data_IF_931404127891
#
_entry.id   IF_931404127891
#
_cell.length_a   1.000
_cell.length_b   1.000
_cell.length_c   1.000
_cell.angle_alpha   90.00
_cell.angle_beta   90.00
_cell.angle_gamma   90.00
#
_symmetry.space_group_name_H-M   'P 1'
#
loop_
_entity.id
_entity.type
_entity.pdbx_description
1 polymer ?
#
# COMPACT_ATOMS: atom_id res chain seq x y z
N UNK A 1 -21.53 -15.35 -12.78
CA UNK A 1 -20.74 -15.24 -11.63
C UNK A 1 -19.59 -14.87 -10.76
N UNK A 2 -18.62 -15.52 -12.18
CA UNK A 2 -17.24 -14.74 -11.74
C UNK A 2 -16.54 -13.78 -11.67
N UNK A 3 -17.12 -12.97 -12.60
CA UNK A 3 -16.64 -11.61 -12.86
C UNK A 3 -17.12 -10.77 -11.99
N UNK A 4 -18.41 -11.10 -11.43
CA UNK A 4 -18.92 -10.45 -10.46
C UNK A 4 -18.78 -10.57 -8.74
N UNK A 5 -18.15 -11.99 -8.84
CA UNK A 5 -17.14 -11.86 -7.22
C UNK A 5 -15.99 -10.81 -7.39
N UNK A 6 -15.69 -11.15 -8.32
CA UNK A 6 -14.07 -10.32 -8.56
C UNK A 6 -14.25 -9.36 -8.24
N UNK A 7 -15.19 -8.04 -9.38
CA UNK A 7 -15.74 -6.76 -8.77
C UNK A 7 -16.29 -6.73 -7.65
N UNK A 8 -16.84 -7.70 -6.74
CA UNK A 8 -16.98 -7.27 -5.39
C UNK A 8 -16.20 -7.93 -4.46
N UNK A 9 -15.18 -8.40 -4.66
CA UNK A 9 -13.79 -8.37 -4.24
C UNK A 9 -12.86 -7.57 -4.03
N UNK A 10 -12.82 -6.41 -5.60
CA UNK A 10 -12.12 -5.54 -5.58
C UNK A 10 -12.76 -4.30 -4.71
N UNK A 11 -14.07 -4.11 -4.70
CA UNK A 11 -14.23 -2.93 -4.20
C UNK A 11 -14.68 -3.09 -2.43
N UNK A 12 -14.57 -4.47 -2.09
CA UNK A 12 -14.34 -4.92 -0.66
C UNK A 12 -12.81 -4.52 0.27
N UNK A 13 -11.75 -4.88 -1.28
CA UNK A 13 -10.39 -4.48 -0.56
C UNK A 13 -10.10 -2.91 -0.32
N UNK A 14 -10.88 -2.28 -1.54
CA UNK A 14 -11.13 -0.72 -1.41
C UNK A 14 -11.70 -0.18 -0.06
N UNK A 15 -12.56 -0.38 0.32
CA UNK A 15 -13.16 -0.64 1.23
C UNK A 15 -12.20 -0.41 2.67
N UNK A 16 -11.87 -1.81 2.65
CA UNK A 16 -10.36 -2.38 3.85
C UNK A 16 -9.51 -1.15 3.28
N UNK A 17 -8.81 -0.66 2.57
CA UNK A 17 -8.10 0.50 2.41
C UNK A 17 -8.24 1.82 2.93
N UNK A 18 -9.75 2.44 2.99
CA UNK A 18 -10.51 3.30 3.18
C UNK A 18 -10.28 3.54 4.66
N UNK A 19 -10.58 2.02 5.46
CA UNK A 19 -10.94 2.19 6.82
C UNK A 19 -9.29 1.83 7.46
N UNK A 20 -7.88 1.69 6.85
CA UNK A 20 -7.26 1.88 7.77
C UNK A 20 -5.92 3.26 7.62
N UNK A 21 -6.44 4.26 6.17
CA UNK A 21 -6.17 5.57 6.13
C UNK A 21 -6.54 6.27 7.44
N UNK A 22 -8.15 6.27 7.81
CA UNK A 22 -8.71 6.82 8.64
C UNK A 22 -9.17 6.28 9.63
N UNK A 23 -7.89 5.44 10.06
CA UNK A 23 -7.10 4.99 11.51
C UNK A 23 -6.21 5.94 12.18
N UNK A 24 -5.46 6.54 11.78
CA UNK A 24 -4.84 7.69 12.20
C UNK A 24 -5.94 8.95 12.48
N UNK A 25 -5.62 9.55 13.68
CA UNK A 25 -6.36 10.71 14.23
C UNK A 25 -5.62 11.66 14.87
N UNK A 26 -5.53 13.04 14.78
CA UNK A 26 -4.40 14.09 16.09
C UNK A 26 -4.91 13.31 17.26
N UNK A 27 -5.84 12.80 17.77
CA UNK A 27 -6.52 12.14 18.93
C UNK A 27 -5.27 10.76 18.98
N UNK A 28 -4.76 9.84 18.37
CA UNK A 28 -3.52 9.48 18.83
C UNK A 28 -2.08 10.21 19.18
N UNK A 29 -1.89 9.63 20.18
CA UNK A 29 -0.29 10.44 20.14
C UNK A 29 0.11 9.61 19.33
N UNK A 30 1.13 10.26 18.19
CA UNK A 30 1.53 10.08 17.13
C UNK A 30 2.81 8.58 17.66
N UNK A 31 2.47 7.45 17.54
CA UNK A 31 3.68 6.93 18.37
C UNK A 31 4.20 6.21 16.70
N UNK A 32 5.65 6.23 16.17
CA UNK A 32 5.84 5.55 14.88
C UNK A 32 5.55 4.32 14.89
N UNK A 33 5.43 3.61 15.91
CA UNK A 33 5.03 1.82 15.83
C UNK A 33 4.09 1.30 15.56
N UNK A 34 2.63 2.15 16.02
CA UNK A 34 1.48 2.05 15.36
C UNK A 34 1.69 2.74 13.76
N UNK A 35 1.94 3.46 13.37
CA UNK A 35 2.28 3.83 11.75
C UNK A 35 2.27 2.98 11.41
N UNK A 36 3.83 2.51 11.82
CA UNK A 36 4.44 1.12 10.59
C UNK A 36 3.78 0.02 10.82
N UNK A 37 2.59 0.04 11.74
CA UNK A 37 2.03 -1.32 11.54
C UNK A 37 0.89 -1.17 10.81
N UNK A 38 0.15 0.23 10.85
CA UNK A 38 -1.17 0.48 10.00
C UNK A 38 -0.30 0.19 8.12
N UNK A 39 0.55 0.92 8.56
CA UNK A 39 1.29 0.98 6.81
C UNK A 39 1.89 -0.49 6.42
N UNK A 40 2.44 -1.46 6.92
CA UNK A 40 2.30 -3.17 6.98
C UNK A 40 0.78 -3.71 6.86
N UNK A 41 -0.61 -3.10 7.44
CA UNK A 41 -1.62 -3.86 6.64
C UNK A 41 -2.30 -3.32 5.54
N UNK A 42 -1.98 -1.96 5.33
CA UNK A 42 -1.88 -1.59 4.06
C UNK A 42 -1.27 -2.04 2.75
N UNK A 43 -0.45 -2.06 2.65
CA UNK A 43 0.78 -2.72 1.95
C UNK A 43 0.10 -4.26 1.61
N UNK A 44 0.01 -4.70 2.60
CA UNK A 44 -0.43 -6.38 2.08
C UNK A 44 -2.09 -6.45 1.71
N UNK A 45 -2.86 -5.74 1.97
CA UNK A 45 -4.14 -5.33 1.02
C UNK A 45 -3.66 -5.15 -0.25
N UNK A 46 -2.64 -4.01 -0.47
CA UNK A 46 -2.47 -3.25 -2.02
C UNK A 46 -1.90 -4.60 -3.08
N UNK A 47 -0.89 -5.17 -2.01
CA UNK A 47 -0.46 -6.35 -2.85
C UNK A 47 -1.31 -7.29 -3.51
N UNK A 48 -2.30 -7.56 -2.59
CA UNK A 48 -3.81 -8.52 -3.09
C UNK A 48 -4.82 -7.53 -4.44
N UNK A 49 -5.04 -6.60 -3.64
CA UNK A 49 -5.08 -5.76 -4.63
C UNK A 49 -4.85 -5.66 -6.41
N UNK A 50 -3.72 -5.54 -6.02
CA UNK A 50 -2.96 -5.77 -7.44
C UNK A 50 -2.74 -7.03 -8.14
N UNK A 51 -2.57 -7.99 -6.93
CA UNK A 51 -2.71 -9.31 -7.91
C UNK A 51 -4.17 -9.45 -8.47
N UNK A 52 -5.16 -8.93 -7.90
CA UNK A 52 -6.34 -9.27 -8.66
C UNK A 52 -6.54 -8.83 -10.06
N UNK A 53 -5.89 -7.15 -9.93
CA UNK A 53 -5.95 -6.29 -10.69
C UNK A 53 -5.20 -7.13 -12.31
N UNK A 54 -4.27 -7.55 -11.95
CA UNK A 54 -3.17 -8.24 -12.83
C UNK A 54 -2.74 -9.74 -12.90
N UNK A 55 -2.82 -10.00 -14.03
CA UNK A 55 -2.64 -11.76 -14.01
C UNK A 55 -1.32 -12.22 -13.92
N UNK A 56 -0.24 -11.15 -13.44
CA UNK A 56 0.40 -11.65 -12.91
C UNK A 56 1.28 -11.05 -11.39
N UNK A 57 1.73 -12.36 -10.89
CA UNK A 57 2.20 -12.06 -9.47
C UNK A 57 3.75 -10.87 -9.57
N UNK A 58 4.08 -11.50 -10.69
CA UNK A 58 5.40 -10.61 -10.39
C UNK A 58 5.57 -9.00 -9.90
N UNK A 59 4.75 -8.61 -10.23
CA UNK A 59 4.47 -6.85 -9.70
C UNK A 59 4.04 -6.90 -8.33
N UNK A 60 3.04 -7.41 -7.97
CA UNK A 60 2.47 -7.70 -6.51
C UNK A 60 3.49 -8.00 -6.14
N UNK A 61 4.07 -9.20 -6.12
CA UNK A 61 5.58 -9.83 -5.23
C UNK A 61 6.81 -8.64 -5.03
N UNK A 62 7.34 -8.30 -6.68
CA UNK A 62 8.04 -7.12 -5.80
C UNK A 62 7.45 -5.96 -4.82
N UNK A 63 6.43 -5.48 -5.28
CA UNK A 63 6.12 -4.31 -4.31
C UNK A 63 5.91 -4.74 -2.69
N UNK A 64 5.39 -6.22 -2.71
CA UNK A 64 5.42 -6.45 -1.28
C UNK A 64 6.61 -6.72 -0.43
N UNK A 65 7.94 -7.20 -1.43
CA UNK A 65 9.22 -7.14 -0.44
C UNK A 65 9.62 -5.79 -0.65
N UNK A 66 9.94 -5.12 -1.73
CA UNK A 66 9.87 -3.50 -1.47
C UNK A 66 9.93 -2.59 -0.36
N UNK A 67 8.36 -3.25 -0.12
CA UNK A 67 7.76 -2.23 0.81
C UNK A 67 7.83 -2.79 2.80
N UNK A 68 7.88 -4.03 2.53
CA UNK A 68 8.09 -4.97 3.41
C UNK A 68 9.58 -4.82 4.17
N UNK A 69 10.37 -4.71 2.98
CA UNK A 69 12.08 -4.61 3.60
C UNK A 69 11.90 -3.11 4.27
N UNK A 70 11.59 -1.89 3.30
CA UNK A 70 11.55 -0.96 3.96
C UNK A 70 10.99 -0.54 5.05
N UNK A 71 9.95 -0.86 5.82
CA UNK A 71 8.98 -0.83 6.98
C UNK A 71 9.63 -1.55 8.18
N UNK A 72 10.37 -2.49 7.64
CA UNK A 72 11.36 -2.93 8.98
C UNK A 72 12.82 -2.43 9.14
N UNK A 73 13.03 -1.31 8.21
CA UNK A 73 14.01 -0.64 8.58
C UNK A 73 13.70 0.41 9.10
N UNK A 74 12.60 1.04 8.66
CA UNK A 74 11.89 2.52 9.76
C UNK A 74 11.63 1.73 11.16
N UNK A 75 11.01 0.29 11.39
CA UNK A 75 10.77 -0.18 12.81
C UNK A 75 12.61 0.32 13.28
N UNK A 76 12.99 -0.56 12.88
CA UNK A 76 14.45 -0.40 13.62
C UNK A 76 15.19 1.01 14.06
N UNK A 77 14.56 1.87 13.28
CA UNK A 77 15.39 3.21 13.27
C UNK A 77 14.23 3.95 14.53
N UNK A 78 12.83 3.68 14.75
CA UNK A 78 12.49 4.34 15.71
C UNK A 78 12.30 3.54 17.00
N UNK A 79 12.52 1.77 17.08
CA UNK A 79 12.83 1.31 18.56
C UNK A 79 14.17 1.97 18.84
N UNK A 80 14.80 2.17 17.90
CA UNK A 80 16.03 2.70 18.92
C UNK A 80 16.37 4.47 19.29
N UNK A 81 15.21 5.11 18.89
CA UNK A 81 14.89 6.54 18.85
C UNK A 81 13.59 6.75 20.84
N UNK A 82 12.80 6.01 20.26
CA UNK A 82 12.00 6.38 21.09
C UNK A 82 12.09 5.61 22.61
N UNK A 83 11.69 6.09 23.37
CA UNK A 83 11.75 5.62 25.05
C UNK A 83 10.22 4.72 24.63
N UNK A 84 10.55 3.40 25.61
CA UNK A 84 9.53 2.36 25.75
C UNK A 84 8.56 2.51 26.89
N UNK A 85 7.43 3.67 26.43
CA UNK A 85 6.19 4.25 27.07
C UNK A 85 5.09 3.20 26.15
N UNK A 86 4.75 2.90 27.41
CA UNK A 86 3.45 1.99 26.98
C UNK A 86 2.42 2.73 26.48
N UNK A 87 1.38 2.42 25.52
CA UNK A 87 0.67 2.90 24.95
C UNK A 87 -0.59 2.52 25.78
N UNK A 88 -0.91 4.55 26.12
CA UNK A 88 -2.07 4.68 27.09
C UNK A 88 -2.58 5.26 26.07
N UNK A 89 -3.84 3.96 25.78
CA UNK A 89 -5.22 3.75 25.29
C UNK A 89 -6.09 4.28 26.03
N UNK A 90 -6.46 5.98 25.65
CA UNK A 90 -8.01 6.39 26.17
C UNK A 90 -9.12 5.64 25.98
N UNK A 91 -10.22 5.97 26.91
CA UNK A 91 -11.54 5.46 26.55
C UNK A 91 -12.38 6.05 25.46
N UNK A 92 -12.04 7.15 25.49
CA UNK A 92 -12.51 8.45 24.42
C UNK A 92 -12.18 8.18 23.14
N UNK A 93 -10.86 7.54 23.16
CA UNK A 93 -9.84 7.26 21.76
C UNK A 93 -10.62 6.01 21.47
N UNK A 94 -11.42 5.03 21.80
CA UNK A 94 -11.36 3.74 21.56
C UNK A 94 -13.05 3.99 21.14
N UNK A 95 -13.81 4.93 21.67
CA UNK A 95 -15.15 5.33 21.15
C UNK A 95 -15.25 5.88 19.74
N UNK A 96 -14.40 7.11 19.84
CA UNK A 96 -13.84 7.82 18.61
C UNK A 96 -13.98 7.12 17.08
N UNK A 97 -13.02 6.06 17.65
CA UNK A 97 -12.93 4.91 16.28
C UNK A 97 -13.88 3.62 16.09
N UNK A 98 -14.63 3.56 17.24
CA UNK A 98 -16.14 2.49 16.81
C UNK A 98 -16.89 3.63 16.04
N UNK A 99 -17.23 4.61 16.33
CA UNK A 99 -18.20 5.86 15.96
C UNK A 99 -17.32 5.75 14.25
N UNK A 100 -16.80 6.29 14.10
CA UNK A 100 -15.81 6.36 12.99
C UNK A 100 -16.12 4.77 11.54
N UNK A 101 -16.05 4.03 12.46
CA UNK A 101 -15.74 2.16 12.02
C UNK A 101 -17.68 2.19 11.53
N UNK A 102 -18.33 2.35 12.51
CA UNK A 102 -20.20 2.85 12.01
C UNK A 102 -19.90 3.44 10.74
N UNK A 103 -19.84 4.78 11.12
CA UNK A 103 -19.68 5.80 9.79
C UNK A 103 -19.58 5.25 8.47
N UNK A 104 -17.77 4.47 8.22
CA UNK A 104 -17.89 4.04 7.13
C UNK A 104 -18.50 2.62 6.61
N UNK A 105 -18.52 2.14 7.31
CA UNK A 105 -19.99 0.84 7.42
C UNK A 105 -20.85 1.55 6.41
N UNK A 106 -21.85 2.26 7.00
CA UNK A 106 -23.22 2.70 6.51
C UNK A 106 -23.08 3.17 5.31
N UNK A 107 -21.54 3.66 5.13
CA UNK A 107 -21.52 4.15 3.70
C UNK A 107 -21.17 3.11 2.69
N UNK A 108 -20.34 1.54 2.78
CA UNK A 108 -20.07 0.87 2.73
C UNK A 108 -21.68 0.14 1.42
N UNK A 109 -22.43 -0.03 2.77
CA UNK A 109 -23.36 -0.63 2.62
C UNK A 109 -24.56 0.24 2.11
N UNK A 110 -24.43 1.20 1.27
CA UNK A 110 -25.18 2.21 0.70
C UNK A 110 -24.56 1.93 -0.96
N UNK A 111 -23.38 2.41 -0.72
CA UNK A 111 -22.33 1.66 -2.13
C UNK A 111 -22.82 0.68 -2.65
N UNK A 112 -22.81 -0.34 -2.07
CA UNK A 112 -23.26 -1.98 -2.18
C UNK A 112 -24.30 -1.48 -2.59
N UNK A 113 -25.42 -0.94 -2.05
CA UNK A 113 -26.76 -1.35 -2.52
C UNK A 113 -27.08 -0.30 -3.65
N UNK A 114 -26.28 0.85 -4.37
CA UNK A 114 -26.70 1.38 -5.41
C UNK A 114 -25.92 0.54 -6.40
N UNK A 115 -24.63 -0.17 -6.11
CA UNK A 115 -24.42 -1.25 -6.85
C UNK A 115 -24.91 -2.15 -8.14
N UNK A 116 -25.42 -2.96 -6.69
CA UNK A 116 -26.66 -3.87 -7.02
C UNK A 116 -27.51 -3.46 -7.90
N UNK A 117 -28.35 -2.41 -7.78
CA UNK A 117 -29.67 -1.54 -8.50
C UNK A 117 -29.02 -1.25 -9.99
N UNK A 118 -27.69 -0.45 -9.87
CA UNK A 118 -27.24 -0.04 -11.33
C UNK A 118 -26.77 -1.29 -12.20
N UNK A 119 -26.29 -2.49 -11.40
CA UNK A 119 -26.10 -4.24 -12.28
C UNK A 119 -27.01 -4.43 -12.61
N UNK A 120 -28.22 -4.49 -12.30
CA UNK A 120 -29.05 -4.89 -12.89
C UNK A 120 -29.82 -4.36 -14.31
N UNK A 121 -29.31 -3.20 -14.24
CA UNK A 121 -30.17 -2.46 -15.56
C UNK A 121 -28.92 -1.85 -16.48
N UNK A 122 -27.86 -2.59 -16.43
CA UNK A 122 -26.72 -2.59 -17.15
C UNK A 122 -26.43 -4.03 -17.71
N UNK A 123 -27.07 -5.18 -17.75
CA UNK A 123 -27.14 -6.01 -18.16
C UNK A 123 -26.98 -6.19 -19.75
N UNK A 124 -27.79 -5.29 -20.57
CA UNK A 124 -27.51 -4.38 -21.96
C UNK A 124 -26.54 -4.63 -22.29
N UNK A 125 -25.40 -4.10 -21.65
CA UNK A 125 -24.49 -3.25 -22.39
C UNK A 125 -23.07 -4.27 -22.81
N UNK A 126 -22.68 -5.41 -21.87
CA UNK A 126 -21.87 -6.03 -21.66
C UNK A 126 -21.07 -6.39 -23.13
N UNK A 127 -20.95 -6.36 -24.05
CA UNK A 127 -20.38 -6.97 -25.32
C UNK A 127 -19.44 -6.22 -26.15
N UNK A 128 -19.48 -5.19 -25.17
CA UNK A 128 -18.19 -4.10 -25.90
C UNK A 128 -16.81 -4.78 -25.21
N UNK A 129 -17.06 -4.84 -23.78
CA UNK A 129 -15.49 -4.68 -23.03
C UNK A 129 -15.21 -5.91 -23.12
N UNK A 130 -15.56 -6.99 -23.60
CA UNK A 130 -14.53 -7.83 -23.97
C UNK A 130 -13.78 -8.08 -24.79
N UNK A 131 -13.72 -6.72 -26.23
CA UNK A 131 -12.87 -6.61 -27.06
C UNK A 131 -11.51 -5.94 -26.51
N UNK A 132 -11.85 -5.70 -25.73
CA UNK A 132 -10.45 -4.53 -24.99
C UNK A 132 -9.66 -5.71 -23.99
N UNK A 133 -9.98 -6.50 -23.79
CA UNK A 133 -9.50 -7.45 -22.34
C UNK A 133 -8.39 -8.50 -23.30
N UNK A 134 -8.78 -8.70 -24.77
CA UNK A 134 -8.27 -9.90 -24.92
C UNK A 134 -6.90 -8.85 -25.74
N UNK A 135 -6.80 -7.80 -26.41
CA UNK A 135 -5.63 -7.03 -27.10
C UNK A 135 -4.81 -6.80 -25.86
N UNK A 136 -4.89 -6.55 -24.68
CA UNK A 136 -4.36 -6.12 -23.45
C UNK A 136 -3.06 -7.37 -22.68
N UNK A 137 -3.72 -8.60 -23.04
CA UNK A 137 -3.17 -9.76 -22.09
C UNK A 137 -1.84 -10.05 -22.87
N UNK A 138 -1.88 -10.18 -24.01
CA UNK A 138 -0.76 -10.93 -24.85
C UNK A 138 0.19 -9.50 -24.99
N UNK A 139 0.23 -8.74 -25.43
CA UNK A 139 1.29 -7.54 -25.42
C UNK A 139 1.60 -7.20 -24.17
N UNK A 140 1.29 -7.18 -22.64
CA UNK A 140 2.21 -6.52 -21.61
C UNK A 140 2.96 -8.03 -20.90
N UNK A 141 2.50 -8.90 -21.30
CA UNK A 141 3.32 -10.19 -21.16
C UNK A 141 4.76 -10.22 -21.83
N UNK A 142 4.31 -9.80 -22.38
CA UNK A 142 5.91 -10.14 -23.89
C UNK A 142 7.16 -8.90 -23.40
N UNK A 143 6.02 -7.59 -23.10
CA UNK A 143 6.94 -6.25 -22.44
C UNK A 143 7.32 -6.14 -21.27
N UNK A 144 6.63 -7.33 -20.46
CA UNK A 144 7.14 -7.85 -19.02
C UNK A 144 8.80 -8.70 -19.24
N UNK A 145 8.46 -9.14 -19.63
CA UNK A 145 10.06 -10.23 -19.79
C UNK A 145 10.71 -9.86 -20.06
N UNK A 146 10.81 -8.59 -21.56
CA UNK A 146 11.57 -7.93 -21.74
C UNK A 146 12.23 -6.56 -21.26
N UNK A 147 11.60 -6.70 -20.15
CA UNK A 147 12.63 -5.09 -19.51
C UNK A 147 13.93 -4.87 -20.04
N UNK A 148 14.58 -5.73 -20.00
CA UNK A 148 16.25 -5.73 -20.09
C UNK A 148 16.77 -6.05 -21.58
N UNK A 149 15.44 -5.90 -22.73
CA UNK A 149 15.89 -5.77 -24.25
C UNK A 149 15.91 -4.29 -24.59
N UNK A 150 16.92 -3.93 -25.49
CA UNK A 150 17.16 -2.83 -26.49
C UNK A 150 16.34 -1.33 -26.43
N UNK A 151 15.31 -1.24 -25.77
CA UNK A 151 14.35 -0.01 -25.46
C UNK A 151 14.43 0.71 -24.31
N UNK A 152 14.92 0.00 -23.42
CA UNK A 152 15.04 0.83 -22.15
C UNK A 152 16.56 0.90 -21.15
N UNK A 153 17.69 0.26 -22.30
CA UNK A 153 19.06 0.33 -21.65
C UNK A 153 19.20 1.56 -20.94
N UNK A 154 18.92 3.13 -21.50
CA UNK A 154 19.21 4.74 -21.17
C UNK A 154 18.54 4.47 -19.72
N UNK A 155 17.53 3.53 -19.61
CA UNK A 155 16.18 4.07 -18.27
C UNK A 155 17.12 3.52 -17.33
N UNK A 156 17.92 2.35 -17.65
CA UNK A 156 18.46 0.88 -16.54
C UNK A 156 19.80 2.03 -16.12
N UNK A 157 20.86 2.91 -17.00
CA UNK A 157 21.83 3.25 -17.07
C UNK A 157 21.50 4.35 -15.90
N UNK A 158 20.39 5.24 -16.13
CA UNK A 158 20.36 6.17 -15.22
C UNK A 158 19.69 5.84 -13.47
N UNK A 159 18.89 4.43 -13.73
CA UNK A 159 18.32 3.99 -11.98
C UNK A 159 19.83 3.42 -11.28
N UNK A 160 21.15 2.91 -12.16
CA UNK A 160 22.47 2.42 -11.56
C UNK A 160 23.22 3.60 -10.80
N UNK A 161 23.04 4.65 -11.77
CA UNK A 161 23.55 5.89 -11.54
C UNK A 161 23.15 6.86 -10.52
N UNK A 162 21.67 7.13 -10.11
CA UNK A 162 20.55 7.63 -9.29
C UNK A 162 21.17 6.53 -8.08
N UNK A 163 20.57 5.35 -7.89
CA UNK A 163 21.62 4.23 -6.55
C UNK A 163 22.85 4.78 -6.23
N UNK A 164 23.33 4.52 -7.33
CA UNK A 164 25.28 4.70 -6.89
C UNK A 164 25.07 6.26 -5.72
N UNK A 165 24.64 7.41 -6.67
CA UNK A 165 24.67 9.14 -6.16
C UNK A 165 24.08 8.79 -4.67
N UNK A 166 22.90 7.61 -4.71
CA UNK A 166 22.41 8.02 -3.08
C UNK A 166 23.15 7.18 -2.01
N UNK A 167 23.64 6.76 -2.52
CA UNK A 167 24.65 5.87 -1.30
C UNK A 167 25.98 6.85 -1.35
N UNK A 168 26.47 7.52 -1.99
CA UNK A 168 27.42 8.77 -2.09
C UNK A 168 26.79 9.96 -0.99
N UNK A 169 25.50 10.11 -1.61
CA UNK A 169 25.15 10.98 -0.39
C UNK A 169 24.73 10.75 1.10
N UNK A 170 24.11 9.26 1.09
CA UNK A 170 24.07 8.65 2.27
C UNK A 170 24.81 8.66 3.37
N UNK A 171 26.25 8.07 2.92
CA UNK A 171 27.75 8.33 3.39
C UNK A 171 28.09 9.62 4.02
N UNK A 172 28.00 10.43 2.97
CA UNK A 172 28.31 11.84 3.12
C UNK A 172 27.71 12.21 4.58
N UNK A 173 26.26 12.05 4.68
CA UNK A 173 25.45 12.60 5.61
C UNK A 173 25.79 12.04 6.80
N UNK A 174 25.94 10.63 7.26
CA UNK A 174 26.29 9.98 7.96
C UNK A 174 27.73 10.46 8.79
N UNK A 175 28.68 10.84 8.34
CA UNK A 175 30.07 11.49 8.62
C UNK A 175 29.72 12.33 9.09
N UNK A 176 28.75 13.09 8.52
CA UNK A 176 28.98 14.88 9.42
C UNK A 176 28.41 14.96 10.27
N UNK A 177 28.03 14.04 11.43
CA UNK A 177 27.57 13.65 12.81
C UNK A 177 28.51 13.03 13.56
N UNK A 178 29.00 13.42 14.38
CA UNK A 178 30.42 13.26 15.45
C UNK A 178 29.50 12.91 16.72
N UNK A 179 28.26 13.07 17.24
CA UNK A 179 27.57 12.28 17.85
C UNK A 179 27.19 11.38 17.96
N UNK A 180 27.16 10.19 19.23
CA UNK A 180 26.69 9.09 18.76
C UNK A 180 25.42 9.09 18.99
N UNK A 181 24.30 8.30 17.68
CA UNK A 181 22.79 8.49 18.05
C UNK A 181 22.11 7.79 18.94
N UNK A 182 22.92 7.24 20.40
CA UNK A 182 22.63 7.59 21.84
C UNK A 182 23.68 8.16 22.66
N UNK A 183 22.55 9.14 23.07
CA UNK A 183 22.89 10.04 23.95
C UNK A 183 23.02 9.13 25.28
N UNK A 184 24.32 8.79 25.93
CA UNK A 184 24.22 8.14 27.52
C UNK A 184 23.86 9.35 28.13
N UNK A 185 22.45 8.85 28.35
CA UNK A 185 21.81 9.48 29.53
C UNK A 185 22.17 9.57 30.91
N UNK A 186 23.31 10.17 31.16
CA UNK A 186 24.04 10.16 32.85
C UNK A 186 22.93 11.10 33.48
#
# INVERSE_FOLDING_TARGET
MNMNFFYMNYYIMDFLMILIIFIPSNLMKFHPLIFSMLLLMYMIILSFKLNYLLSNFWYSYILFLLMVGGVMILIMYLTSISNNEMFNYSFIMIYYNLMKFIFFYMIFIMFMYMYMNNYLNMNMNFYDLNSFKLNFKENNFLILKNLYMNMNMEMIIYFIIYLLLMMMFSTMICLKFNIPMRQMIF
#
